data_IF_821251608538
#
_entry.id   IF_821251608538
#
_cell.length_a   1.000
_cell.length_b   1.000
_cell.length_c   1.000
_cell.angle_alpha   90.00
_cell.angle_beta   90.00
_cell.angle_gamma   90.00
#
_symmetry.space_group_name_H-M   'P 1'
#
loop_
_entity.id
_entity.type
_entity.pdbx_description
1 polymer ?
#
# COMPACT_ATOMS: atom_id res chain seq x y z
N UNK A 1 15.20 15.89 -17.84
CA UNK A 1 14.07 15.24 -18.06
C UNK A 1 14.08 14.11 -17.17
N UNK A 2 13.26 13.71 -16.32
CA UNK A 2 13.37 12.62 -15.61
C UNK A 2 12.26 11.57 -16.33
N UNK A 3 12.47 10.31 -15.95
CA UNK A 3 11.31 9.50 -16.29
C UNK A 3 11.41 8.87 -15.12
N UNK A 4 9.97 7.90 -14.79
CA UNK A 4 9.50 7.07 -13.87
C UNK A 4 8.38 5.72 -14.48
N UNK A 5 9.40 4.80 -13.78
CA UNK A 5 8.15 3.69 -14.39
C UNK A 5 7.26 3.50 -13.28
N UNK A 6 6.23 3.50 -13.76
CA UNK A 6 4.46 3.29 -13.03
C UNK A 6 4.32 1.11 -13.12
N UNK A 7 3.21 1.06 -11.26
CA UNK A 7 3.22 -0.25 -11.43
C UNK A 7 2.64 -0.69 -12.42
N UNK A 8 1.82 0.11 -13.28
CA UNK A 8 1.22 -0.32 -14.52
C UNK A 8 2.25 -1.23 -15.73
N UNK A 9 3.57 -0.87 -15.47
CA UNK A 9 4.63 -1.21 -16.73
C UNK A 9 4.68 0.02 -17.89
N UNK A 10 3.79 1.16 -17.55
CA UNK A 10 3.86 2.22 -18.44
C UNK A 10 5.30 3.19 -17.94
N UNK A 11 5.76 4.23 -18.48
CA UNK A 11 6.28 5.19 -18.03
C UNK A 11 6.46 6.40 -18.16
N UNK A 12 6.49 6.89 -17.21
CA UNK A 12 6.37 8.69 -17.16
C UNK A 12 7.06 9.46 -17.49
N UNK A 13 7.54 10.57 -18.26
CA UNK A 13 8.64 10.87 -18.87
C UNK A 13 8.15 12.01 -18.71
N UNK A 14 8.74 13.30 -17.60
CA UNK A 14 8.82 14.78 -17.71
C UNK A 14 9.53 15.35 -18.10
N UNK A 15 9.12 16.47 -18.72
CA UNK A 15 10.13 17.58 -19.44
C UNK A 15 9.63 18.70 -18.44
N UNK A 16 10.99 19.47 -18.08
CA UNK A 16 10.63 20.73 -16.76
C UNK A 16 11.49 21.79 -18.09
N UNK A 17 10.64 23.03 -18.08
CA UNK A 17 11.23 24.35 -18.15
C UNK A 17 10.78 25.53 -17.47
N UNK A 18 11.51 26.11 -16.87
CA UNK A 18 11.44 27.53 -16.18
C UNK A 18 12.02 28.94 -17.33
N UNK A 19 10.79 29.84 -17.42
CA UNK A 19 11.42 31.10 -18.08
C UNK A 19 10.95 32.12 -16.56
N UNK A 20 11.51 33.39 -17.39
CA UNK A 20 10.34 34.66 -16.14
C UNK A 20 9.05 35.15 -16.58
N UNK A 21 8.61 34.51 -17.81
CA UNK A 21 7.46 35.21 -18.13
C UNK A 21 6.42 34.32 -17.97
N UNK A 22 6.34 32.99 -17.62
CA UNK A 22 5.95 31.93 -17.69
C UNK A 22 5.93 31.07 -16.49
N UNK A 23 6.62 31.54 -15.51
CA UNK A 23 7.80 30.47 -14.35
C UNK A 23 8.01 29.02 -15.28
N UNK A 24 7.75 28.14 -14.20
CA UNK A 24 8.24 26.93 -14.33
C UNK A 24 6.59 25.74 -14.76
N UNK A 25 7.32 25.25 -15.65
CA UNK A 25 6.33 24.24 -16.58
C UNK A 25 6.89 22.74 -16.55
N UNK A 26 6.37 21.83 -16.44
CA UNK A 26 6.36 20.49 -16.22
C UNK A 26 5.16 19.66 -17.65
N UNK A 27 5.97 19.27 -18.54
CA UNK A 27 4.95 18.41 -19.49
C UNK A 27 5.16 16.85 -19.14
N UNK A 28 4.02 16.36 -19.05
CA UNK A 28 4.36 14.75 -18.80
C UNK A 28 3.81 14.26 -19.81
N UNK A 29 4.70 13.28 -20.07
CA UNK A 29 4.14 12.38 -21.28
C UNK A 29 3.93 11.01 -20.75
N UNK A 30 3.12 10.15 -20.83
CA UNK A 30 2.51 8.64 -20.33
C UNK A 30 2.90 7.73 -22.00
N UNK A 31 3.90 6.60 -21.72
CA UNK A 31 4.46 6.05 -22.87
C UNK A 31 3.97 4.68 -22.19
N UNK A 32 4.12 3.66 -23.32
CA UNK A 32 3.79 2.48 -22.87
C UNK A 32 2.30 1.65 -23.03
N UNK A 33 2.29 0.50 -22.64
CA UNK A 33 0.64 0.06 -22.63
C UNK A 33 0.65 -0.29 -21.42
N UNK A 34 -0.63 -0.47 -20.58
CA UNK A 34 -0.60 -0.62 -19.23
C UNK A 34 -0.57 -2.33 -18.65
N UNK A 35 -0.07 -2.93 -18.37
CA UNK A 35 -0.35 -4.24 -17.68
C UNK A 35 -0.98 -4.11 -16.79
N UNK A 36 -2.68 -4.52 -17.33
CA UNK A 36 -3.38 -5.61 -16.18
C UNK A 36 -3.40 -6.46 -15.97
N UNK A 37 -2.61 -6.85 -14.79
CA UNK A 37 -2.94 -8.02 -13.80
C UNK A 37 -4.58 -8.62 -13.67
N UNK A 38 -5.02 -9.60 -14.76
CA UNK A 38 -6.02 -9.95 -14.55
C UNK A 38 -6.60 -10.34 -12.93
N UNK A 39 -7.24 -9.88 -11.98
CA UNK A 39 -7.74 -10.75 -10.94
C UNK A 39 -8.25 -12.37 -11.35
N UNK A 40 -7.43 -13.25 -11.04
CA UNK A 40 -7.77 -14.41 -10.50
C UNK A 40 -8.65 -14.67 -9.89
N UNK A 41 -10.07 -15.78 -9.84
CA UNK A 41 -10.60 -15.69 -8.99
C UNK A 41 -10.28 -16.88 -8.19
N UNK A 42 -9.83 -15.97 -6.79
CA UNK A 42 -9.18 -17.21 -5.92
C UNK A 42 -10.39 -17.86 -5.78
N UNK A 43 -11.11 -19.55 -6.20
CA UNK A 43 -11.71 -20.25 -5.59
C UNK A 43 -11.56 -20.77 -4.55
N UNK A 44 -11.66 -20.11 -3.41
CA UNK A 44 -11.43 -20.19 -1.91
C UNK A 44 -11.92 -21.88 -1.75
N UNK A 45 -11.44 -23.22 -1.81
CA UNK A 45 -12.01 -24.35 -1.63
C UNK A 45 -11.97 -23.92 -0.21
N UNK A 46 -12.74 -23.09 0.66
CA UNK A 46 -13.35 -23.80 1.73
C UNK A 46 -13.41 -25.57 2.32
N UNK A 47 -12.12 -25.96 2.88
CA UNK A 47 -11.96 -26.78 3.40
C UNK A 47 -12.86 -26.42 5.16
N UNK A 48 -14.02 -27.41 4.73
CA UNK A 48 -15.04 -27.42 6.31
C UNK A 48 -14.09 -27.19 7.38
N UNK A 49 -14.88 -26.22 8.59
CA UNK A 49 -14.48 -25.97 9.57
C UNK A 49 -14.14 -27.00 10.72
N UNK A 50 -13.08 -27.64 10.90
CA UNK A 50 -13.18 -28.88 12.04
C UNK A 50 -13.27 -27.80 13.27
N UNK A 51 -14.57 -28.18 13.73
CA UNK A 51 -14.77 -27.61 14.98
C UNK A 51 -13.58 -28.25 16.09
N UNK A 52 -12.69 -27.44 16.14
CA UNK A 52 -11.43 -27.76 17.46
C UNK A 52 -12.01 -27.09 18.67
N UNK A 53 -12.40 -27.90 19.52
CA UNK A 53 -13.10 -27.47 20.97
C UNK A 53 -12.05 -26.57 21.66
N UNK A 54 -12.18 -25.68 22.36
CA UNK A 54 -12.51 -24.92 23.52
C UNK A 54 -10.77 -24.57 23.92
N UNK A 55 -10.34 -23.64 23.69
CA UNK A 55 -9.45 -22.94 25.59
C UNK A 55 -10.03 -21.08 26.25
N UNK A 56 -10.44 -21.37 27.17
CA UNK A 56 -11.22 -20.69 27.65
C UNK A 56 -10.20 -19.19 27.98
N UNK A 57 -10.53 -17.62 27.60
CA UNK A 57 -9.65 -17.02 27.80
C UNK A 57 -9.20 -16.68 29.20
N UNK A 58 -7.38 -16.89 29.04
CA UNK A 58 -6.81 -15.90 29.94
C UNK A 58 -6.70 -14.76 30.41
N UNK A 59 -7.97 -14.14 31.13
CA UNK A 59 -7.55 -12.68 32.05
C UNK A 59 -6.10 -12.64 32.08
N UNK A 60 -5.86 -11.27 31.61
CA UNK A 60 -4.53 -10.44 31.87
C UNK A 60 -5.09 -9.69 33.02
N UNK A 61 -3.74 -9.85 33.74
CA UNK A 61 -3.72 -8.80 34.93
C UNK A 61 -3.23 -7.68 34.91
N UNK A 62 -4.09 -6.57 35.04
CA UNK A 62 -3.15 -5.39 34.82
C UNK A 62 -1.95 -5.06 35.87
N UNK A 63 -1.18 -4.59 35.75
CA UNK A 63 0.12 -4.56 37.31
C UNK A 63 -0.91 -2.74 37.29
N UNK A 64 -0.49 -3.04 39.03
CA UNK A 64 -0.76 -1.82 39.92
C UNK A 64 0.28 -1.10 39.62
N UNK A 65 0.09 -0.12 39.64
CA UNK A 65 1.32 1.29 39.93
C UNK A 65 1.03 1.31 41.16
N UNK A 66 1.68 1.36 42.33
CA UNK A 66 1.84 1.48 43.26
C UNK A 66 2.79 2.39 42.93
N UNK A 67 2.22 4.08 44.41
CA UNK A 67 2.37 5.08 44.49
C UNK A 67 3.84 4.75 45.12
N UNK A 68 4.78 5.64 45.21
CA UNK A 68 5.57 6.01 46.08
C UNK A 68 5.73 7.51 45.41
N UNK A 69 5.70 8.40 46.06
CA UNK A 69 5.98 10.14 46.62
C UNK A 69 6.14 10.04 47.61
N UNK A 70 6.98 10.80 48.91
CA UNK A 70 6.96 11.07 50.14
C UNK A 70 6.27 12.06 50.64
#
# INVERSE_FOLDING_TARGET
MYSLVEADGTKRIVEYTADEHNGFNAVVHKQGTPVVKAAVPVVAKYAAPVVAKLAAPVAYAAPSYGHYYH
#
